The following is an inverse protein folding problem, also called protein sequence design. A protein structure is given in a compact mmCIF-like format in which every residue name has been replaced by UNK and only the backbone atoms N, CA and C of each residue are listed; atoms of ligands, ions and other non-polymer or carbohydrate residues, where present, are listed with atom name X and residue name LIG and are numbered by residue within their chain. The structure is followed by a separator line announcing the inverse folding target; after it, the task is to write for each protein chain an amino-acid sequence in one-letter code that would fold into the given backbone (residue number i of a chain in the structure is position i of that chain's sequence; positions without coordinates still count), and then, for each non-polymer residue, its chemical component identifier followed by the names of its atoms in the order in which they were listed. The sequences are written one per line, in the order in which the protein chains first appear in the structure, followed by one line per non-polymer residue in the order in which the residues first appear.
data_IF_486591988218
#
_entry.id   IF_486591988218
#
_cell.length_a   1.000
_cell.length_b   1.000
_cell.length_c   1.000
_cell.angle_alpha   90.00
_cell.angle_beta   90.00
_cell.angle_gamma   90.00
#
_symmetry.space_group_name_H-M   'P 1'
#
loop_
_entity.id
_entity.type
_entity.pdbx_description
1 polymer ?
#
# COMPACT_ATOMS: atom_id res chain seq x y z
N UNK A 1 -22.97 60.56 4.59
CA UNK A 1 -21.77 61.28 5.16
C UNK A 1 -20.72 60.60 5.37
N UNK A 2 -19.52 60.71 4.52
CA UNK A 2 -18.48 60.40 5.48
C UNK A 2 -17.34 61.18 5.53
N UNK A 3 -16.33 61.06 6.47
CA UNK A 3 -15.51 61.95 5.93
C UNK A 3 -14.44 61.19 6.17
N UNK A 4 -13.23 61.32 4.48
CA UNK A 4 -12.05 60.79 4.34
C UNK A 4 -11.02 61.15 5.31
N UNK A 5 -9.97 60.55 6.47
CA UNK A 5 -9.00 60.52 6.31
C UNK A 5 -7.81 60.50 5.88
N UNK A 6 -7.30 62.05 5.76
CA UNK A 6 -5.88 62.06 4.97
C UNK A 6 -4.63 61.08 5.53
N UNK A 7 -3.97 60.76 4.19
CA UNK A 7 -2.66 60.09 5.33
C UNK A 7 -1.17 61.14 5.35
N UNK A 8 -0.49 61.36 5.94
CA UNK A 8 0.57 62.22 6.41
C UNK A 8 1.68 61.73 5.31
N UNK A 9 2.00 63.05 4.36
CA UNK A 9 2.92 62.93 3.08
C UNK A 9 4.27 63.54 3.89
N UNK A 10 5.13 62.70 4.40
CA UNK A 10 6.65 63.05 4.94
C UNK A 10 6.85 62.03 5.49
N UNK A 11 8.04 61.37 4.49
CA UNK A 11 8.83 60.72 4.82
C UNK A 11 10.07 60.15 3.89
N UNK A 12 10.89 61.67 3.49
CA UNK A 12 12.11 61.47 2.38
C UNK A 12 13.01 62.58 3.28
N UNK A 13 13.96 62.08 4.45
CA UNK A 13 14.87 62.48 4.08
C UNK A 13 15.39 61.61 5.67
N UNK A 14 16.64 60.86 5.14
CA UNK A 14 17.76 61.12 5.85
C UNK A 14 19.05 59.90 5.66
N UNK A 15 19.37 60.44 4.19
CA UNK A 15 20.47 59.99 3.69
C UNK A 15 21.44 59.96 5.09
N UNK A 16 22.09 58.90 4.88
CA UNK A 16 23.16 58.58 5.97
C UNK A 16 24.38 57.36 5.07
N UNK A 17 25.28 57.93 4.50
CA UNK A 17 26.19 56.77 4.31
C UNK A 17 26.87 56.50 5.49
N UNK A 18 27.31 55.17 4.82
CA UNK A 18 28.36 54.37 6.26
C UNK A 18 28.73 52.85 5.22
N UNK A 19 29.88 53.73 4.92
CA UNK A 19 30.39 52.98 4.18
C UNK A 19 31.62 51.65 5.10
N UNK A 20 31.11 50.67 5.49
CA UNK A 20 31.58 49.17 6.14
C UNK A 20 31.86 48.53 4.84
N UNK A 21 33.59 47.73 4.84
CA UNK A 21 33.94 46.95 4.71
C UNK A 21 33.28 45.57 4.51
N UNK A 22 33.57 44.44 3.15
CA UNK A 22 33.54 43.22 3.59
C UNK A 22 34.33 42.08 4.08
N UNK A 23 34.02 41.63 5.08
CA UNK A 23 34.43 40.71 6.32
C UNK A 23 33.85 39.59 5.58
N UNK A 24 34.91 38.55 4.68
CA UNK A 24 34.06 37.55 4.00
C UNK A 24 33.86 36.49 5.03
N UNK A 25 32.51 36.22 5.64
CA UNK A 25 32.84 35.19 6.12
C UNK A 25 32.16 33.72 5.33
N UNK A 26 33.39 32.94 5.15
CA UNK A 26 33.09 31.27 4.83
C UNK A 26 32.02 31.11 5.60
N UNK A 27 30.83 30.94 5.44
CA UNK A 27 29.95 30.31 5.86
C UNK A 27 29.62 28.98 5.11
N UNK A 28 30.15 27.65 5.84
CA UNK A 28 29.99 26.47 5.28
C UNK A 28 28.82 26.17 5.74
N UNK A 29 27.55 26.60 4.47
CA UNK A 29 26.16 26.08 4.36
C UNK A 29 26.32 24.95 4.83
N UNK A 30 25.98 24.00 5.72
CA UNK A 30 26.00 22.91 6.49
C UNK A 30 24.27 22.36 5.65
N UNK A 31 23.78 21.85 4.24
CA UNK A 31 23.07 21.66 3.54
C UNK A 31 22.42 20.55 4.75
N UNK A 32 21.14 20.56 4.98
CA UNK A 32 20.59 19.52 5.61
C UNK A 32 19.87 18.78 4.54
N UNK A 33 20.83 17.57 5.35
CA UNK A 33 20.05 16.38 4.49
C UNK A 33 18.78 15.95 4.33
N UNK A 34 18.77 16.28 3.17
CA UNK A 34 17.02 16.02 2.74
C UNK A 34 17.04 14.74 2.36
N UNK A 35 18.06 13.83 2.55
CA UNK A 35 17.74 12.40 1.65
C UNK A 35 17.00 11.47 2.68
N UNK A 36 17.08 10.94 4.33
CA UNK A 36 16.20 10.55 5.15
C UNK A 36 14.71 11.29 4.81
N UNK A 37 14.31 11.93 4.56
CA UNK A 37 13.02 12.68 5.43
C UNK A 37 12.04 11.66 3.34
N UNK A 38 12.68 11.75 2.04
CA UNK A 38 12.45 11.40 1.15
C UNK A 38 11.87 9.66 1.41
N UNK A 39 13.02 9.02 2.33
CA UNK A 39 12.60 7.10 2.63
C UNK A 39 11.87 7.41 3.38
N UNK A 40 11.34 8.11 4.42
CA UNK A 40 10.67 7.81 5.55
C UNK A 40 9.64 7.50 4.81
N UNK A 41 9.14 9.06 3.75
CA UNK A 41 7.99 9.01 3.19
C UNK A 41 7.23 8.06 2.49
N UNK A 42 7.87 7.07 1.65
CA UNK A 42 7.66 6.32 0.92
C UNK A 42 7.51 5.11 1.70
N UNK A 43 8.23 5.11 2.42
CA UNK A 43 7.79 3.57 3.45
C UNK A 43 6.42 3.83 4.20
N UNK A 44 6.52 4.74 4.51
CA UNK A 44 5.19 4.94 5.07
C UNK A 44 3.75 5.32 4.32
N UNK A 45 3.75 5.64 3.03
CA UNK A 45 2.89 5.45 1.83
C UNK A 45 2.68 3.99 1.51
N UNK A 46 3.99 3.36 1.02
CA UNK A 46 3.56 1.90 1.16
C UNK A 46 2.84 1.13 2.30
N UNK A 47 2.75 1.87 3.28
CA UNK A 47 1.77 0.69 4.41
C UNK A 47 0.92 1.36 4.60
N UNK A 48 0.70 2.44 3.84
CA UNK A 48 -1.13 2.91 3.64
C UNK A 48 -2.04 2.25 3.34
N UNK A 49 -3.01 2.18 3.57
CA UNK A 49 -4.53 1.93 2.99
C UNK A 49 -5.02 3.11 2.32
N UNK A 50 -5.02 3.09 1.31
CA UNK A 50 -5.54 4.38 0.29
C UNK A 50 -6.96 3.72 -0.40
N UNK A 51 -8.06 4.80 -0.08
CA UNK A 51 -9.31 4.72 -0.82
C UNK A 51 -9.64 5.47 -1.43
N UNK A 52 -10.31 5.37 -3.18
CA UNK A 52 -10.55 6.33 -3.63
C UNK A 52 -12.25 6.14 -4.31
N UNK A 53 -12.75 7.08 -4.18
CA UNK A 53 -14.45 6.69 -4.40
C UNK A 53 -15.05 8.59 -4.65
N UNK A 54 -16.29 7.91 -5.21
CA UNK A 54 -16.99 9.25 -5.30
C UNK A 54 -17.56 10.09 -4.10
N UNK A 55 -17.97 9.40 -3.41
CA UNK A 55 -18.52 10.54 -1.90
C UNK A 55 -17.27 9.28 -0.51
N UNK A 56 -16.72 9.96 0.31
CA UNK A 56 -16.75 9.47 1.34
C UNK A 56 -17.19 9.85 3.17
N UNK A 57 -17.91 9.17 3.60
CA UNK A 57 -17.87 9.37 4.87
C UNK A 57 -17.04 9.01 6.05
N UNK A 58 -16.71 9.56 7.36
CA UNK A 58 -16.29 9.47 8.19
C UNK A 58 -17.03 10.06 9.69
N UNK A 59 -16.86 8.67 10.75
CA UNK A 59 -17.74 9.20 12.05
C UNK A 59 -16.53 8.59 13.01
N UNK A 60 -16.47 9.81 13.48
CA UNK A 60 -15.25 9.48 14.56
C UNK A 60 -15.83 8.93 16.08
N UNK A 61 -16.93 8.79 15.92
CA UNK A 61 -17.79 8.17 17.21
C UNK A 61 -17.56 6.61 16.74
N UNK A 62 -18.11 5.95 15.88
CA UNK A 62 -17.86 4.65 15.79
C UNK A 62 -16.27 4.36 15.12
N UNK A 63 -15.47 5.33 14.61
CA UNK A 63 -14.13 5.14 13.75
C UNK A 63 -14.52 4.46 12.38
N UNK A 64 -15.80 4.71 12.01
CA UNK A 64 -15.97 3.79 11.04
C UNK A 64 -15.75 4.84 9.46
N UNK A 65 -15.17 4.71 8.29
CA UNK A 65 -15.00 5.53 7.21
C UNK A 65 -16.06 4.63 6.17
N UNK A 66 -16.75 5.56 5.33
CA UNK A 66 -17.88 4.50 4.26
C UNK A 66 -17.28 5.05 3.33
N UNK A 67 -16.91 4.58 2.23
CA UNK A 67 -16.63 4.76 0.44
C UNK A 67 -17.71 4.72 -0.54
N UNK A 68 -18.40 5.35 -1.06
CA UNK A 68 -19.18 4.72 -1.97
C UNK A 68 -18.85 5.55 -3.73
N UNK A 69 -19.51 4.91 -3.94
CA UNK A 69 -19.44 5.37 -5.81
C UNK A 69 -17.97 4.89 -6.26
N UNK A 70 -18.03 4.01 -7.64
CA UNK A 70 -16.58 3.88 -8.15
C UNK A 70 -15.60 3.20 -7.28
N UNK A 71 -15.80 2.31 -5.83
CA UNK A 71 -14.32 2.77 -4.98
C UNK A 71 -13.47 1.29 -5.59
N UNK A 72 -11.99 2.39 -5.29
CA UNK A 72 -11.05 1.47 -5.63
C UNK A 72 -10.13 1.96 -4.83
N UNK A 73 -9.36 0.52 -3.98
CA UNK A 73 -8.62 0.35 -2.76
C UNK A 73 -7.31 -0.27 -3.12
N UNK A 74 -6.19 0.24 -2.84
CA UNK A 74 -4.80 0.23 -2.60
C UNK A 74 -3.94 -0.36 -1.37
N UNK A 75 -4.06 -1.33 -0.90
CA UNK A 75 -2.88 -1.89 0.16
C UNK A 75 -1.29 -2.35 0.02
N UNK A 76 -0.24 -1.35 -0.66
CA UNK A 76 0.79 -2.18 -1.16
C UNK A 76 1.50 -3.00 -0.26
N UNK A 77 1.58 -2.67 1.18
CA UNK A 77 2.11 -3.15 2.10
C UNK A 77 1.91 -4.69 1.88
N UNK A 78 0.55 -5.22 1.25
CA UNK A 78 -0.01 -6.83 1.74
C UNK A 78 -0.33 -6.80 -0.29
N UNK A 79 0.17 -6.09 -1.06
CA UNK A 79 -0.03 -5.88 -2.21
C UNK A 79 -1.70 -6.39 -2.60
N UNK A 80 -2.35 -5.39 -1.93
CA UNK A 80 -3.63 -6.15 -2.08
C UNK A 80 -4.08 -4.83 -2.96
N UNK A 81 -5.09 -4.91 -4.25
CA UNK A 81 -6.21 -4.01 -4.85
C UNK A 81 -7.47 -4.52 -4.60
N UNK A 82 -8.15 -3.57 -4.54
CA UNK A 82 -9.93 -3.94 -4.64
C UNK A 82 -10.64 -3.24 -5.48
N UNK A 83 -11.56 -3.37 -6.03
CA UNK A 83 -12.77 -2.57 -6.81
C UNK A 83 -14.06 -2.87 -6.37
N UNK A 84 -15.02 -2.29 -5.77
CA UNK A 84 -16.26 -2.29 -5.32
C UNK A 84 -17.41 -1.18 -5.22
N UNK A 85 -18.43 -1.05 -5.46
CA UNK A 85 -19.55 -0.05 -5.19
C UNK A 85 -19.15 0.34 -4.08
N UNK A 86 -18.98 -0.29 -2.97
CA UNK A 86 -19.06 0.43 -1.59
C UNK A 86 -18.29 -0.37 -0.43
N UNK A 87 -17.33 0.83 -0.12
CA UNK A 87 -16.62 -0.29 0.83
C UNK A 87 -16.61 0.38 2.35
N UNK A 88 -16.67 -0.12 3.41
CA UNK A 88 -16.60 0.37 4.68
C UNK A 88 -15.67 -0.05 6.03
N UNK A 89 -14.27 0.61 6.13
CA UNK A 89 -13.42 0.61 7.03
C UNK A 89 -13.66 0.63 8.83
N UNK A 90 -13.90 -0.67 9.54
CA UNK A 90 -14.07 -0.67 10.88
C UNK A 90 -12.71 -0.36 11.35
N UNK A 91 -12.03 0.76 12.06
CA UNK A 91 -11.08 0.80 12.39
C UNK A 91 -10.26 0.43 13.80
N UNK A 92 -11.61 0.40 14.50
CA UNK A 92 -11.27 -0.40 15.80
C UNK A 92 -11.60 -2.01 15.93
N UNK A 93 -12.02 -2.87 14.53
CA UNK A 93 -12.15 -4.28 14.68
C UNK A 93 -11.01 -4.54 13.61
N UNK A 94 -10.43 -3.20 12.71
CA UNK A 94 -9.26 -3.36 11.52
C UNK A 94 -9.66 -4.31 11.09
N UNK A 95 -11.04 -4.25 10.24
CA UNK A 95 -11.62 -5.16 9.10
C UNK A 95 -11.90 -3.87 7.93
N UNK A 96 -12.46 -4.17 7.08
CA UNK A 96 -12.94 -3.85 5.62
C UNK A 96 -13.77 -4.81 5.03
N UNK A 97 -15.25 -4.22 4.75
CA UNK A 97 -16.22 -4.39 4.07
C UNK A 97 -16.13 -3.73 2.37
N UNK A 98 -16.06 -5.03 1.89
CA UNK A 98 -16.46 -4.16 0.38
C UNK A 98 -17.77 -4.76 -0.21
N UNK A 99 -18.68 -4.29 -0.88
CA UNK A 99 -19.56 -4.63 -1.15
C UNK A 99 -20.33 -3.86 -2.51
N UNK A 100 -20.65 -4.63 -3.78
CA UNK A 100 -21.14 -4.69 -4.53
C UNK A 100 -20.42 -4.84 -5.76
N UNK A 101 -20.34 -5.98 -6.67
CA UNK A 101 -19.73 -6.36 -7.72
C UNK A 101 -18.15 -6.10 -7.40
N UNK A 102 -17.76 -7.13 -5.94
CA UNK A 102 -16.32 -6.85 -5.69
C UNK A 102 -15.52 -7.69 -6.55
N UNK A 103 -14.49 -7.21 -6.84
CA UNK A 103 -13.06 -7.81 -7.34
C UNK A 103 -11.76 -7.39 -6.36
N UNK A 104 -11.10 -8.40 -5.98
CA UNK A 104 -10.03 -8.50 -5.19
C UNK A 104 -8.83 -8.96 -5.82
N UNK A 105 -8.03 -8.71 -6.00
CA UNK A 105 -6.35 -9.05 -6.24
C UNK A 105 -5.49 -8.74 -5.48
N UNK A 106 -4.71 -9.92 -5.27
CA UNK A 106 -3.52 -10.21 -4.20
C UNK A 106 -2.50 -11.11 -5.08
N UNK A 107 -1.39 -10.60 -4.93
CA UNK A 107 -0.07 -11.52 -5.01
C UNK A 107 -0.61 -12.10 -6.21
N UNK A 108 -1.06 -11.15 -7.51
CA UNK A 108 -1.88 -12.37 -8.73
C UNK A 108 -2.89 -12.78 -8.38
N UNK A 109 -3.22 -13.69 -7.28
CA UNK A 109 -4.64 -14.23 -6.73
C UNK A 109 -5.62 -13.67 -6.67
N UNK A 110 -6.67 -13.98 -7.61
CA UNK A 110 -8.00 -12.98 -7.14
C UNK A 110 -9.06 -13.73 -6.85
N UNK A 111 -10.25 -12.97 -6.31
CA UNK A 111 -11.28 -13.01 -5.61
C UNK A 111 -12.42 -12.35 -6.39
N UNK A 112 -13.57 -12.53 -6.49
CA UNK A 112 -14.82 -12.37 -6.90
C UNK A 112 -15.95 -12.14 -6.49
N UNK A 113 -16.81 -11.79 -5.82
CA UNK A 113 -17.94 -11.60 -5.19
C UNK A 113 -19.13 -10.58 -4.66
N UNK A 114 -19.99 -10.77 -3.94
CA UNK A 114 -20.78 -9.54 -3.77
C UNK A 114 -20.53 -9.20 -2.77
N UNK A 115 -19.77 -9.69 -1.98
CA UNK A 115 -19.54 -9.19 -0.28
C UNK A 115 -18.12 -9.91 0.24
N UNK A 116 -17.60 -9.39 0.33
CA UNK A 116 -15.81 -9.40 0.67
C UNK A 116 -15.35 -8.96 1.62
N UNK A 117 -14.73 -9.69 3.01
CA UNK A 117 -14.69 -9.10 4.29
C UNK A 117 -12.87 -8.99 4.16
N UNK A 118 -12.61 -8.43 4.49
CA UNK A 118 -10.93 -8.47 4.71
C UNK A 118 -10.48 -8.31 6.07
N UNK A 119 -9.94 -9.10 7.07
CA UNK A 119 -9.49 -9.05 8.34
C UNK A 119 -7.75 -8.72 8.37
N UNK A 120 -7.40 -7.24 8.65
CA UNK A 120 -6.49 -6.98 8.42
C UNK A 120 -5.72 -7.49 9.03
N UNK A 121 -5.57 -8.15 10.06
CA UNK A 121 -4.67 -8.46 11.20
C UNK A 121 -4.42 -9.87 10.87
N UNK A 122 -5.74 -10.37 10.35
CA UNK A 122 -5.12 -11.85 10.40
C UNK A 122 -4.98 -12.32 8.78
N UNK A 123 -5.04 -11.09 7.70
CA UNK A 123 -4.27 -11.33 6.27
C UNK A 123 -5.90 -12.31 5.87
N UNK A 124 -6.51 -12.37 5.90
CA UNK A 124 -7.66 -13.45 5.48
C UNK A 124 -9.17 -12.29 5.01
N UNK A 125 -8.96 -13.07 3.82
CA UNK A 125 -10.64 -13.21 2.90
C UNK A 125 -11.55 -14.00 3.32
N UNK A 126 -12.89 -12.94 3.72
CA UNK A 126 -14.15 -13.89 3.50
C UNK A 126 -14.82 -13.30 2.52
N UNK A 127 -14.97 -14.57 1.63
CA UNK A 127 -15.82 -13.92 0.45
C UNK A 127 -17.54 -14.51 0.79
N UNK A 128 -18.46 -13.49 0.68
CA UNK A 128 -19.99 -14.62 1.33
C UNK A 128 -20.81 -13.70 0.06
N UNK A 129 -21.73 -15.06 -0.70
CA UNK A 129 -22.12 -14.92 -1.60
C UNK A 129 -23.36 -14.86 -1.41
N UNK A 130 -23.79 -13.56 -2.45
CA UNK A 130 -25.49 -13.31 -2.36
C UNK A 130 -26.09 -14.49 -2.82
N UNK A 131 -27.55 -14.39 -2.76
CA UNK A 131 -28.84 -15.87 -2.91
C UNK A 131 -28.71 -15.83 -4.59
N UNK A 132 -28.53 -17.17 -4.45
CA UNK A 132 -27.98 -18.07 -5.85
C UNK A 132 -26.78 -17.46 -7.03
N UNK A 133 -26.02 -16.64 -6.02
CA UNK A 133 -24.43 -16.70 -6.81
C UNK A 133 -23.25 -17.45 -6.50
N UNK A 134 -22.22 -17.98 -6.99
CA UNK A 134 -20.97 -18.14 -6.58
C UNK A 134 -20.03 -17.36 -6.22
N UNK A 135 -18.87 -17.85 -5.40
CA UNK A 135 -17.57 -17.17 -5.60
C UNK A 135 -16.90 -17.49 -6.24
N UNK A 136 -16.09 -16.78 -7.06
CA UNK A 136 -15.32 -16.75 -7.78
C UNK A 136 -13.80 -16.72 -7.44
N UNK A 137 -12.14 -17.57 -7.16
CA UNK A 137 -11.72 -17.24 -6.79
C UNK A 137 -10.79 -18.37 -7.62
N UNK A 138 -9.56 -17.29 -8.17
CA UNK A 138 -8.45 -17.62 -9.47
C UNK A 138 -6.90 -17.78 -8.47
N UNK A 139 -6.58 -18.79 -8.38
CA UNK A 139 -4.97 -19.10 -7.28
C UNK A 139 -4.03 -19.16 -8.24
N UNK A 140 -3.13 -18.50 -8.56
CA UNK A 140 -1.58 -18.99 -9.54
C UNK A 140 -0.85 -19.89 -8.32
N UNK A 141 -0.97 -21.13 -9.11
CA UNK A 141 0.05 -22.01 -8.24
C UNK A 141 1.11 -21.94 -9.12
N UNK A 142 2.53 -22.01 -8.40
CA UNK A 142 3.76 -21.89 -8.79
C UNK A 142 3.92 -23.40 -9.30
N UNK A 143 4.64 -23.66 -10.43
CA UNK A 143 5.46 -24.78 -10.78
C UNK A 143 5.94 -25.60 -9.46
N UNK A 144 5.71 -26.78 -8.91
CA UNK A 144 6.38 -27.45 -8.00
C UNK A 144 7.69 -27.61 -8.40
N UNK A 145 9.11 -27.30 -8.08
CA UNK A 145 10.19 -27.12 -8.01
C UNK A 145 10.42 -28.90 -8.52
N UNK A 146 10.99 -29.12 -9.65
CA UNK A 146 10.71 -30.55 -9.82
C UNK A 146 12.19 -31.84 -8.81
N UNK A 147 11.22 -32.08 -8.73
CA UNK A 147 12.58 -32.98 -7.48
C UNK A 147 13.45 -33.49 -8.44
N UNK A 148 14.27 -33.48 -8.47
CA UNK A 148 15.43 -34.53 -9.09
C UNK A 148 15.07 -35.69 -9.13
N UNK A 149 15.35 -36.76 -9.92
CA UNK A 149 14.88 -37.79 -10.10
C UNK A 149 15.27 -38.73 -9.14
N UNK A 150 14.89 -38.83 -8.02
CA UNK A 150 15.56 -39.87 -6.81
C UNK A 150 16.04 -40.94 -7.98
N UNK A 151 17.87 -41.19 -7.61
CA UNK A 151 18.72 -42.18 -8.06
C UNK A 151 17.63 -43.40 -7.80
N UNK A 152 17.35 -44.53 -9.23
CA UNK A 152 16.71 -46.01 -9.25
C UNK A 152 17.45 -46.34 -8.09
N UNK A 153 17.38 -46.96 -7.05
CA UNK A 153 18.44 -47.97 -6.25
C UNK A 153 19.03 -49.08 -7.13
N UNK A 154 20.53 -48.77 -7.25
CA UNK A 154 21.53 -49.52 -7.83
C UNK A 154 21.01 -51.43 -7.55
N UNK A 155 20.69 -51.78 -8.72
CA UNK A 155 20.37 -53.51 -8.76
C UNK A 155 21.62 -54.19 -8.41
N UNK A 156 21.28 -54.50 -7.09
CA UNK A 156 22.53 -55.73 -6.80
C UNK A 156 23.59 -56.04 -7.84
N UNK A 157 24.27 -56.12 -8.68
CA UNK A 157 25.08 -56.91 -9.64
C UNK A 157 25.23 -58.27 -8.51
N UNK A 158 24.50 -59.54 -8.69
CA UNK A 158 24.73 -61.26 -8.57
C UNK A 158 25.81 -61.03 -9.27
N UNK A 159 27.29 -61.35 -8.85
CA UNK A 159 27.99 -61.79 -9.79
C UNK A 159 28.16 -63.58 -9.60
N UNK A 160 27.62 -64.24 -10.69
CA UNK A 160 27.61 -65.13 -10.61
C UNK A 160 28.86 -66.26 -10.65
N UNK A 161 29.26 -67.21 -9.67
CA UNK A 161 30.30 -67.84 -9.41
C UNK A 161 30.63 -68.20 -10.81
N UNK A 162 31.83 -68.23 -11.38
CA UNK A 162 32.59 -69.25 -12.61
C UNK A 162 33.38 -70.46 -11.81
N UNK A 163 32.34 -71.23 -12.38
CA UNK A 163 33.12 -72.80 -12.18
C UNK A 163 34.50 -72.74 -12.55
N UNK A 164 35.20 -73.93 -11.76
CA UNK A 164 36.68 -73.95 -12.07
C UNK A 164 36.74 -75.27 -13.33
N UNK A 165 36.87 -75.49 -14.25
CA UNK A 165 37.52 -76.77 -14.99
C UNK A 165 38.43 -77.19 -14.37
N UNK A 166 38.17 -78.76 -14.37
CA UNK A 166 39.11 -80.00 -13.62
C UNK A 166 40.29 -79.83 -14.78
#
# INVERSE_FOLDING_TARGET
MMPYGRLPKNWLRRLGIALIIPAALTGAIAMPNVSNRAIAQTEEASRALRVLSDQQFYDARTGIVTAIGNVRMSYPARQIQATAAQAQYFSRERRIVLSGNVFVLQQGNSIRGETIVYLIDEGLFQAVPQQNRQVESIYIVPPSAEQPPTPAPATPNFRTPQGRPR
#
